data_IF_715559484163
#
_entry.id   IF_715559484163
#
_cell.length_a   1.000
_cell.length_b   1.000
_cell.length_c   1.000
_cell.angle_alpha   90.00
_cell.angle_beta   90.00
_cell.angle_gamma   90.00
#
_symmetry.space_group_name_H-M   'P 1'
#
loop_
_entity.id
_entity.type
_entity.pdbx_description
1 polymer ?
#
# COMPACT_ATOMS: atom_id res chain seq x y z
N UNK A 1 -14.86 -11.56 9.67
CA UNK A 1 -13.67 -10.66 10.22
C UNK A 1 -13.19 -10.82 9.26
N UNK A 2 -13.04 -9.95 8.01
CA UNK A 2 -12.14 -9.79 6.99
C UNK A 2 -10.42 -9.62 6.95
N UNK A 3 -10.09 -10.14 7.66
CA UNK A 3 -8.47 -9.71 8.17
C UNK A 3 -7.65 -11.07 7.65
N UNK A 4 -8.63 -12.09 7.51
CA UNK A 4 -7.87 -12.98 6.64
C UNK A 4 -7.29 -13.41 4.82
N UNK A 5 -6.10 -13.71 4.62
CA UNK A 5 -5.56 -13.23 3.59
C UNK A 5 -5.06 -11.63 3.07
N UNK A 6 -5.35 -10.83 3.93
CA UNK A 6 -5.12 -9.04 3.93
C UNK A 6 -3.57 -9.57 4.70
N UNK A 7 -2.32 -8.65 3.65
CA UNK A 7 -1.07 -8.24 4.00
C UNK A 7 -0.64 -6.60 3.46
N UNK A 8 -0.25 -6.38 4.62
CA UNK A 8 0.80 -4.82 4.58
C UNK A 8 1.64 -5.25 4.14
N UNK A 9 2.50 -4.37 3.84
CA UNK A 9 3.63 -4.39 3.10
C UNK A 9 4.57 -2.53 3.27
N UNK A 10 5.23 -2.38 3.92
CA UNK A 10 5.64 -1.24 4.32
C UNK A 10 7.67 -1.03 3.96
N UNK A 11 7.82 -0.55 3.50
CA UNK A 11 9.16 -0.09 2.65
C UNK A 11 9.88 1.46 2.75
N UNK A 12 10.83 1.29 3.62
CA UNK A 12 11.38 2.57 3.75
C UNK A 12 12.82 2.87 3.59
N UNK A 13 12.88 4.00 2.10
CA UNK A 13 13.88 4.36 1.75
C UNK A 13 14.99 4.73 2.59
N UNK A 14 16.14 3.79 2.55
CA UNK A 14 16.95 4.50 3.53
C UNK A 14 18.65 4.43 2.67
N UNK A 15 19.79 5.31 3.19
CA UNK A 15 20.90 5.34 2.83
C UNK A 15 21.73 4.72 3.51
N UNK A 16 22.70 3.52 3.61
CA UNK A 16 23.19 2.99 4.66
C UNK A 16 24.67 3.29 4.15
N UNK A 17 25.83 3.78 5.00
CA UNK A 17 26.83 3.77 5.15
C UNK A 17 27.72 3.33 6.03
N UNK A 18 28.75 2.28 5.56
CA UNK A 18 29.57 1.77 6.92
C UNK A 18 31.01 2.21 7.03
N UNK A 19 31.30 2.50 7.74
CA UNK A 19 32.93 3.29 8.18
C UNK A 19 34.13 2.44 8.09
N UNK A 20 33.58 1.24 8.54
CA UNK A 20 34.49 -0.30 8.50
C UNK A 20 35.13 -0.45 9.82
N UNK A 21 34.65 0.52 10.59
CA UNK A 21 35.47 0.50 12.00
C UNK A 21 34.04 -0.07 13.00
N UNK A 22 32.86 -0.94 12.57
CA UNK A 22 32.06 -1.23 13.02
C UNK A 22 30.80 -0.10 13.31
N UNK A 23 31.02 0.90 12.79
CA UNK A 23 29.93 1.80 13.26
C UNK A 23 28.84 2.50 10.98
N UNK A 24 27.90 2.62 11.58
CA UNK A 24 27.57 2.43 10.53
C UNK A 24 26.17 4.33 10.39
N UNK A 25 26.06 4.46 9.45
CA UNK A 25 25.44 6.30 9.33
C UNK A 25 24.42 5.86 8.29
N UNK A 26 22.82 5.89 9.39
CA UNK A 26 21.52 5.55 8.23
C UNK A 26 20.73 6.83 8.11
N UNK A 27 20.62 7.61 6.62
CA UNK A 27 19.58 8.73 6.67
C UNK A 27 18.38 7.97 5.61
N UNK A 28 16.98 9.12 5.86
CA UNK A 28 16.06 8.56 5.13
C UNK A 28 16.57 9.34 3.88
N UNK A 29 16.22 8.66 2.67
CA UNK A 29 16.07 9.28 0.98
C UNK A 29 14.99 9.80 0.61
N UNK A 30 14.70 11.35 1.06
CA UNK A 30 14.11 11.88 0.57
C UNK A 30 12.77 12.28 1.42
N UNK A 31 12.16 13.58 1.27
CA UNK A 31 10.81 13.62 2.22
C UNK A 31 9.75 12.79 2.29
N UNK A 32 9.28 11.56 1.02
CA UNK A 32 8.53 10.78 1.97
C UNK A 32 9.18 9.64 1.73
N UNK A 33 9.70 8.98 2.41
CA UNK A 33 10.71 8.00 2.32
C UNK A 33 10.02 6.53 2.37
N UNK A 34 8.56 6.94 3.26
CA UNK A 34 8.20 5.42 3.60
C UNK A 34 6.83 5.28 2.46
N UNK A 35 6.85 3.90 2.42
CA UNK A 35 5.58 3.92 1.29
C UNK A 35 5.03 2.28 1.55
N UNK A 36 3.91 2.21 1.49
CA UNK A 36 2.37 1.42 1.94
C UNK A 36 2.48 0.54 0.67
N UNK A 37 2.37 -0.91 0.59
CA UNK A 37 1.46 -1.78 -0.21
C UNK A 37 0.58 -2.30 0.73
N UNK A 38 -0.89 -2.56 -0.08
CA UNK A 38 -1.63 -3.58 0.69
C UNK A 38 -1.87 -4.11 -0.42
N UNK A 39 -1.89 -5.93 0.08
CA UNK A 39 -3.10 -7.04 -0.96
C UNK A 39 -4.12 -6.89 0.34
N UNK A 40 -5.07 -6.85 -0.50
CA UNK A 40 -6.83 -6.90 -0.47
C UNK A 40 -7.31 -7.82 -0.88
N UNK A 41 -8.09 -8.91 -0.08
CA UNK A 41 -9.25 -9.87 -0.32
C UNK A 41 -10.02 -9.70 0.14
N UNK A 42 -11.60 -10.11 -0.49
CA UNK A 42 -12.61 -9.95 -0.21
C UNK A 42 -13.80 -11.15 -0.26
N UNK A 43 -14.37 -11.30 0.54
CA UNK A 43 -15.60 -12.70 -0.17
C UNK A 43 -16.26 -11.71 0.42
N UNK A 44 -17.42 -11.53 -1.10
CA UNK A 44 -18.19 -10.18 -0.97
C UNK A 44 -19.48 -11.10 -2.43
N UNK A 45 -21.11 -10.55 -2.01
CA UNK A 45 -21.78 -10.75 -2.97
C UNK A 45 -21.34 -10.17 -4.40
N UNK A 46 -22.03 -10.95 -5.74
CA UNK A 46 -21.33 -10.82 -6.73
C UNK A 46 -21.55 -9.02 -7.46
N UNK A 47 -22.84 -8.65 -6.84
CA UNK A 47 -22.98 -7.04 -7.35
C UNK A 47 -21.76 -6.39 -6.65
N UNK A 48 -21.84 -6.12 -5.43
CA UNK A 48 -20.56 -5.39 -4.55
C UNK A 48 -18.84 -5.95 -5.16
N UNK A 49 -19.09 -7.23 -5.56
CA UNK A 49 -17.61 -7.14 -6.25
C UNK A 49 -17.39 -6.11 -7.39
N UNK A 50 -18.75 -6.47 -8.13
CA UNK A 50 -18.54 -5.72 -9.53
C UNK A 50 -18.45 -3.62 -9.73
N UNK A 51 -19.23 -3.61 -8.56
CA UNK A 51 -19.56 -2.37 -7.94
C UNK A 51 -17.16 -1.71 -7.64
N UNK A 52 -16.61 -2.56 -6.66
CA UNK A 52 -15.51 -2.43 -6.64
C UNK A 52 -14.51 -2.26 -7.73
N UNK A 53 -14.80 -3.65 -8.54
CA UNK A 53 -14.20 -3.23 -9.78
C UNK A 53 -14.32 -2.24 -11.09
N UNK A 54 -15.52 -1.96 -11.00
CA UNK A 54 -15.98 -0.63 -11.50
C UNK A 54 -15.41 0.45 -10.88
N UNK A 55 -15.04 0.68 -9.61
CA UNK A 55 -14.50 1.38 -8.73
C UNK A 55 -13.03 2.15 -9.31
N UNK A 56 -12.47 0.95 -9.53
CA UNK A 56 -11.23 0.33 -10.15
C UNK A 56 -10.80 1.10 -11.44
N UNK A 57 -12.04 0.26 -12.13
CA UNK A 57 -11.67 1.15 -13.65
C UNK A 57 -11.68 1.93 -13.84
N UNK A 58 -12.78 2.75 -12.78
CA UNK A 58 -12.83 3.86 -13.23
C UNK A 58 -11.16 5.25 -12.23
N UNK A 59 -10.61 4.70 -11.40
CA UNK A 59 -9.50 5.29 -11.29
C UNK A 59 -8.13 4.84 -12.47
N UNK A 60 -8.37 3.57 -13.50
CA UNK A 60 -7.36 3.23 -14.30
C UNK A 60 -5.81 3.14 -13.23
N UNK A 61 -5.55 2.79 -12.26
CA UNK A 61 -4.47 2.51 -11.72
C UNK A 61 -3.57 3.68 -11.28
N UNK A 62 -4.06 4.75 -12.59
CA UNK A 62 -3.42 6.60 -12.24
C UNK A 62 -3.50 7.11 -11.02
N UNK A 63 -5.29 7.39 -11.06
CA UNK A 63 -6.25 8.31 -10.01
C UNK A 63 -5.54 7.99 -9.10
N UNK A 64 -5.67 8.57 -7.57
CA UNK A 64 -5.40 8.34 -6.48
C UNK A 64 -7.13 8.98 -5.90
N UNK A 65 -7.10 7.99 -4.75
CA UNK A 65 -8.22 7.85 -3.71
C UNK A 65 -7.87 7.87 -2.22
N UNK A 66 -8.46 8.78 -1.99
CA UNK A 66 -8.45 8.31 -0.18
C UNK A 66 -9.60 7.23 0.42
N UNK A 67 -8.76 6.40 1.21
CA UNK A 67 -8.68 4.88 1.67
C UNK A 67 -8.52 5.10 3.21
N UNK A 68 -9.61 4.31 4.09
CA UNK A 68 -9.13 4.20 5.60
C UNK A 68 -9.14 2.59 5.35
N UNK A 69 -7.66 3.14 5.75
CA UNK A 69 -6.86 1.78 6.32
C UNK A 69 -7.08 0.71 7.39
N UNK A 70 -7.22 -0.28 7.86
CA UNK A 70 -7.64 -0.43 9.02
C UNK A 70 -6.28 -0.23 9.97
N UNK A 71 -5.38 -0.05 9.82
CA UNK A 71 -4.09 0.08 10.56
C UNK A 71 -3.83 1.84 10.80
N UNK A 72 -3.77 2.00 9.61
CA UNK A 72 -3.09 3.30 9.25
C UNK A 72 -3.70 4.55 9.25
N UNK A 73 -5.54 4.19 9.46
CA UNK A 73 -6.10 5.35 9.49
C UNK A 73 -6.60 5.80 7.38
N UNK A 74 -7.00 6.64 7.45
CA UNK A 74 -7.16 7.54 5.94
C UNK A 74 -5.60 8.02 5.52
N UNK A 75 -5.66 7.20 4.47
CA UNK A 75 -4.37 7.36 3.70
C UNK A 75 -4.46 7.42 1.79
N UNK A 76 -3.61 7.85 1.34
CA UNK A 76 -3.72 8.04 -0.22
C UNK A 76 -3.37 7.05 -1.06
N UNK A 77 -4.27 6.29 -1.45
CA UNK A 77 -3.58 5.04 -2.00
C UNK A 77 -3.64 5.54 -3.74
N UNK A 78 -3.03 4.23 -4.48
CA UNK A 78 -3.56 4.68 -5.71
C UNK A 78 -3.58 2.81 -6.20
N UNK A 79 -4.89 2.53 -6.85
CA UNK A 79 -5.21 0.77 -7.18
C UNK A 79 -3.78 -0.15 -7.87
N UNK A 80 -3.55 -0.38 -7.69
CA UNK A 80 -2.34 -1.77 -8.50
C UNK A 80 -3.35 -2.34 -9.17
N UNK A 81 -2.85 -3.30 -9.37
CA UNK A 81 -3.41 -4.53 -10.39
C UNK A 81 -4.29 -5.46 -9.36
N UNK A 82 -5.51 -5.80 -9.82
CA UNK A 82 -6.40 -6.41 -9.18
C UNK A 82 -6.99 -7.43 -9.98
N UNK A 83 -7.33 -8.80 -9.39
CA UNK A 83 -8.27 -10.07 -10.00
C UNK A 83 -9.73 -10.41 -9.20
N UNK A 84 -10.64 -9.84 -10.58
CA UNK A 84 -12.00 -10.11 -10.03
C UNK A 84 -12.49 -11.66 -9.66
#
# INVERSE_FOLDING_TARGET
CDLEGNNQTQRFNTLSTKFGDGYEQNTSIGINNRSGEWTYQRTAKKAEILEIKAFFDKHKGANSFLWDSPLDGEVRVKAGDYQP
#
